data_IF_048210125763
#
_entry.id   IF_048210125763
#
_cell.length_a   1.000
_cell.length_b   1.000
_cell.length_c   1.000
_cell.angle_alpha   90.00
_cell.angle_beta   90.00
_cell.angle_gamma   90.00
#
_symmetry.space_group_name_H-M   'P 1'
#
loop_
_entity.id
_entity.type
_entity.pdbx_description
1 polymer ?
#
# COMPACT_ATOMS: atom_id res chain seq x y z
N UNK A 1 5.50 14.45 -11.94
CA UNK A 1 3.96 13.96 -11.89
C UNK A 1 3.91 13.12 -11.10
N UNK A 2 2.62 12.99 -10.68
CA UNK A 2 1.90 11.79 -9.81
C UNK A 2 2.10 10.58 -10.97
N UNK A 3 2.11 9.48 -10.54
CA UNK A 3 0.80 8.27 -11.47
C UNK A 3 -0.44 8.58 -11.66
N UNK A 4 -0.99 8.41 -12.80
CA UNK A 4 -2.14 8.37 -13.39
C UNK A 4 -3.17 7.83 -12.41
N UNK A 5 -4.33 8.11 -12.15
CA UNK A 5 -5.40 7.64 -11.19
C UNK A 5 -5.91 6.85 -12.47
N UNK A 6 -5.74 5.18 -11.76
CA UNK A 6 -5.40 4.39 -12.57
C UNK A 6 -7.57 3.68 -11.83
N UNK A 7 -7.94 4.28 -11.45
CA UNK A 7 -9.66 4.09 -11.38
C UNK A 7 -10.48 5.13 -12.25
N UNK A 8 -9.53 6.21 -12.59
CA UNK A 8 -10.39 7.31 -13.52
C UNK A 8 -11.11 6.78 -14.72
N UNK A 9 -11.63 7.28 -15.56
CA UNK A 9 -12.26 6.66 -16.44
C UNK A 9 -11.59 8.02 -17.64
N UNK A 10 -11.33 7.30 -18.97
CA UNK A 10 -10.98 8.16 -20.35
C UNK A 10 -9.24 7.92 -20.70
N UNK A 11 -8.78 8.72 -21.60
CA UNK A 11 -7.13 8.52 -21.76
C UNK A 11 -6.45 8.31 -20.64
N UNK A 12 -4.89 7.95 -21.13
CA UNK A 12 -4.28 7.57 -19.75
C UNK A 12 -2.67 8.07 -20.11
N UNK A 13 -2.52 9.01 -19.28
CA UNK A 13 -0.97 9.81 -19.74
C UNK A 13 0.03 9.30 -18.58
N UNK A 14 1.02 8.98 -18.60
CA UNK A 14 2.09 8.96 -17.84
C UNK A 14 3.27 9.19 -18.51
N UNK A 15 4.25 9.59 -17.82
CA UNK A 15 5.83 9.61 -18.15
C UNK A 15 6.59 8.71 -17.12
N UNK A 16 6.75 6.77 -18.44
CA UNK A 16 7.48 6.18 -17.39
C UNK A 16 8.63 6.43 -16.02
N UNK A 17 9.38 7.56 -16.25
CA UNK A 17 10.82 7.75 -15.72
C UNK A 17 10.25 8.36 -14.71
N UNK A 18 9.91 9.46 -14.71
CA UNK A 18 8.91 10.36 -14.09
C UNK A 18 8.29 9.73 -12.67
N UNK A 19 7.47 8.93 -13.08
CA UNK A 19 6.50 8.23 -11.79
C UNK A 19 6.78 6.79 -11.65
N UNK A 20 8.37 5.91 -11.79
CA UNK A 20 8.91 5.25 -11.25
C UNK A 20 9.31 6.17 -10.51
N UNK A 21 10.43 7.31 -10.58
CA UNK A 21 11.46 7.41 -9.34
C UNK A 21 10.25 7.86 -8.36
N UNK A 22 8.91 8.74 -8.98
CA UNK A 22 8.11 9.25 -7.72
C UNK A 22 7.51 8.33 -7.06
N UNK A 23 7.28 6.96 -7.58
CA UNK A 23 6.56 5.99 -6.52
C UNK A 23 7.97 5.11 -5.74
N UNK A 24 8.93 5.19 -6.49
CA UNK A 24 10.22 4.56 -5.33
C UNK A 24 10.18 5.40 -4.18
N UNK A 25 10.21 7.12 -4.29
CA UNK A 25 10.35 7.70 -3.14
C UNK A 25 9.05 7.84 -1.99
N UNK A 26 7.90 7.70 -2.76
CA UNK A 26 6.96 7.50 -2.09
C UNK A 26 6.73 6.18 -1.26
N UNK A 27 7.38 5.00 -1.70
CA UNK A 27 7.20 3.63 -1.14
C UNK A 27 8.21 4.23 -0.29
N UNK A 28 9.64 4.04 -0.22
CA UNK A 28 10.86 4.39 0.94
C UNK A 28 10.04 5.87 1.63
N UNK A 29 9.19 6.56 1.74
CA UNK A 29 9.06 7.70 3.06
C UNK A 29 7.70 6.88 3.35
N UNK A 30 6.64 6.05 3.03
CA UNK A 30 5.59 5.57 3.65
C UNK A 30 6.28 4.51 4.62
N UNK A 31 7.32 3.86 4.18
CA UNK A 31 8.44 2.74 5.08
C UNK A 31 9.08 3.39 6.14
N UNK A 32 9.74 4.61 5.85
CA UNK A 32 10.22 5.00 6.57
C UNK A 32 9.07 5.89 8.05
N UNK A 33 8.02 6.34 7.68
CA UNK A 33 6.93 6.86 8.65
C UNK A 33 6.12 5.71 9.23
N UNK A 34 5.78 4.36 8.89
CA UNK A 34 5.96 3.21 9.66
C UNK A 34 6.81 2.85 10.40
N UNK A 35 7.73 2.92 10.27
CA UNK A 35 9.24 2.53 11.13
C UNK A 35 9.10 4.03 12.48
N UNK A 36 9.20 4.97 12.02
CA UNK A 36 9.05 5.85 13.28
C UNK A 36 7.81 5.96 13.97
N UNK A 37 6.52 5.50 13.06
CA UNK A 37 5.52 5.56 14.04
C UNK A 37 5.65 4.04 15.39
N UNK A 38 6.25 3.01 14.65
CA UNK A 38 6.56 2.16 15.67
C UNK A 38 7.81 2.40 16.88
N UNK A 39 8.47 2.81 16.43
CA UNK A 39 9.54 3.65 17.29
C UNK A 39 8.93 4.22 18.29
N UNK A 40 8.38 5.21 18.13
CA UNK A 40 7.42 6.41 18.99
C UNK A 40 6.94 5.41 19.57
N UNK A 41 6.11 4.29 19.47
CA UNK A 41 5.01 3.88 19.88
C UNK A 41 5.61 2.86 20.96
N UNK A 42 6.88 1.77 20.34
CA UNK A 42 7.61 1.56 21.64
C UNK A 42 8.39 2.30 22.72
N UNK A 43 8.84 3.55 22.37
CA UNK A 43 9.53 4.20 23.40
C UNK A 43 8.25 5.15 24.31
N UNK A 44 7.02 5.11 24.13
CA UNK A 44 5.75 5.52 24.61
C UNK A 44 5.57 4.55 25.73
N UNK A 45 5.51 3.25 25.04
CA UNK A 45 5.44 1.72 26.26
C UNK A 45 7.03 1.54 27.19
N UNK A 46 7.75 2.03 27.12
CA UNK A 46 8.97 1.63 28.26
C UNK A 46 8.56 3.00 29.11
N UNK A 47 8.57 4.26 28.63
CA UNK A 47 8.16 5.55 29.48
C UNK A 47 7.10 5.33 30.62
N UNK A 48 5.85 4.52 30.13
CA UNK A 48 4.83 3.82 30.97
C UNK A 48 4.59 2.91 31.98
N UNK A 49 5.65 2.10 31.66
CA UNK A 49 6.23 0.68 32.44
C UNK A 49 6.50 0.09 33.70
N UNK A 50 6.41 1.44 34.10
CA UNK A 50 6.65 1.39 35.85
C UNK A 50 5.57 2.50 36.41
N UNK A 51 4.40 2.88 36.08
CA UNK A 51 4.10 3.88 36.82
C UNK A 51 2.07 2.36 36.68
N UNK A 52 1.79 2.03 38.04
CA UNK A 52 0.86 1.37 38.00
C UNK A 52 -0.51 1.99 37.81
N UNK A 53 0.00 3.43 38.22
CA UNK A 53 -1.59 4.14 38.41
C UNK A 53 -1.96 4.63 36.94
N UNK A 54 -0.74 4.80 35.76
CA UNK A 54 -1.12 5.19 35.19
C UNK A 54 -1.58 4.15 33.71
N UNK A 55 -1.90 2.77 33.80
CA UNK A 55 -2.41 1.64 33.40
C UNK A 55 -4.21 1.85 32.97
N UNK A 56 -4.61 3.09 33.39
CA UNK A 56 -6.16 3.23 33.17
C UNK A 56 -5.80 4.72 32.08
N UNK A 57 -5.10 5.03 32.07
CA UNK A 57 -4.72 5.95 31.22
C UNK A 57 -3.96 5.46 29.39
N UNK A 58 -3.22 3.53 29.61
CA UNK A 58 -3.04 3.09 28.89
C UNK A 58 -3.97 2.67 28.29
N UNK A 59 -5.16 2.38 28.89
CA UNK A 59 -6.18 1.67 28.13
C UNK A 59 -7.35 2.36 27.65
N UNK A 60 -6.78 4.13 27.32
CA UNK A 60 -7.30 5.10 26.44
C UNK A 60 -6.12 5.10 24.78
N UNK A 61 -4.78 4.54 25.15
CA UNK A 61 -3.46 4.83 24.62
C UNK A 61 -3.89 2.86 23.78
N UNK A 62 -4.44 2.62 24.45
CA UNK A 62 -4.72 0.83 24.01
C UNK A 62 -5.61 1.28 22.25
N UNK A 63 -5.88 2.55 22.67
CA UNK A 63 -6.89 2.68 20.94
C UNK A 63 -5.56 2.83 20.24
N UNK A 64 -4.53 3.61 20.36
CA UNK A 64 -3.86 4.15 19.43
C UNK A 64 -2.35 2.84 19.09
N UNK A 65 -2.91 2.15 20.02
CA UNK A 65 -2.07 0.48 19.74
C UNK A 65 -3.07 -0.43 18.53
N UNK A 66 -4.31 0.01 18.81
CA UNK A 66 -4.86 -1.20 17.90
C UNK A 66 -5.02 -0.39 16.68
N UNK A 67 -5.40 1.01 16.67
CA UNK A 67 -4.80 1.72 15.41
C UNK A 67 -3.26 1.54 14.35
N UNK A 68 -2.17 1.29 14.99
CA UNK A 68 -1.35 1.44 14.79
C UNK A 68 -0.93 -0.58 14.05
N UNK A 69 -1.83 -1.33 14.85
CA UNK A 69 -1.79 -2.66 14.40
C UNK A 69 -3.03 -2.73 12.94
N UNK A 70 -3.98 -1.73 13.13
CA UNK A 70 -4.95 -1.76 11.97
C UNK A 70 -4.27 -0.99 10.69
N UNK A 71 -3.60 0.26 11.17
CA UNK A 71 -2.36 0.80 10.12
C UNK A 71 -1.50 -0.08 9.33
N UNK A 72 -0.53 -0.74 10.20
CA UNK A 72 0.46 -1.86 9.71
C UNK A 72 -0.56 -2.93 8.79
N UNK A 73 -1.28 -3.30 9.44
CA UNK A 73 -2.26 -4.33 8.54
C UNK A 73 -2.91 -3.90 7.26
N UNK A 74 -3.05 -2.50 7.60
CA UNK A 74 -3.90 -1.79 6.33
C UNK A 74 -2.53 -1.47 5.12
N UNK A 75 -1.75 -1.24 5.49
CA UNK A 75 -0.52 -0.72 4.38
C UNK A 75 0.06 -2.08 3.73
N UNK A 76 0.22 -3.44 4.47
CA UNK A 76 0.34 -4.65 4.15
C UNK A 76 -0.45 -5.14 3.37
N UNK A 77 -1.92 -4.94 3.59
CA UNK A 77 -2.74 -5.40 2.91
C UNK A 77 -3.37 -4.71 1.64
N UNK A 78 -2.77 -3.74 1.72
CA UNK A 78 -3.64 -2.74 0.55
C UNK A 78 -2.37 -1.57 -0.21
N UNK A 79 -2.30 -0.85 1.15
CA UNK A 79 -1.59 0.55 0.77
C UNK A 79 0.20 -0.19 -0.23
N UNK A 80 0.64 -1.30 0.42
CA UNK A 80 2.02 -1.93 -0.18
C UNK A 80 1.22 -2.23 -1.93
N UNK A 81 0.52 -3.52 -1.59
CA UNK A 81 0.36 -4.14 -3.02
C UNK A 81 0.03 -2.73 -4.14
N UNK A 82 -0.97 -2.04 -3.54
CA UNK A 82 -0.93 -0.76 -4.92
C UNK A 82 -0.45 -0.73 -5.38
N UNK A 83 0.73 -0.19 -4.44
CA UNK A 83 1.75 0.72 -5.17
C UNK A 83 2.99 -0.57 -5.82
N UNK A 84 3.20 -1.26 -5.66
CA UNK A 84 3.90 -2.13 -6.10
C UNK A 84 3.32 -2.47 -7.40
N UNK A 85 2.01 -2.69 -7.54
CA UNK A 85 1.17 -2.94 -8.74
C UNK A 85 1.54 -1.72 -10.02
N UNK A 86 1.26 -0.39 -9.16
CA UNK A 86 1.59 0.83 -9.86
C UNK A 86 2.91 0.71 -10.03
N UNK A 87 4.12 0.52 -9.30
CA UNK A 87 5.46 0.08 -10.51
C UNK A 87 5.42 -0.77 -11.35
N UNK A 88 4.97 -1.80 -11.30
CA UNK A 88 4.80 -3.08 -12.52
C UNK A 88 4.54 -2.45 -13.39
N UNK A 89 3.18 -1.54 -13.31
CA UNK A 89 2.67 -1.29 -14.42
C UNK A 89 2.74 -0.36 -15.34
N UNK A 90 4.37 0.54 -14.63
CA UNK A 90 4.99 1.67 -15.16
C UNK A 90 6.34 0.99 -15.99
N UNK A 91 6.74 0.09 -15.32
CA UNK A 91 7.95 -0.52 -15.30
C UNK A 91 7.52 -1.24 -16.55
N UNK A 92 6.41 -1.91 -17.14
CA UNK A 92 5.56 -2.88 -17.96
C UNK A 92 5.81 -1.39 -19.20
N UNK A 93 5.27 -0.65 -19.35
CA UNK A 93 5.14 0.51 -19.74
C UNK A 93 6.35 1.17 -20.50
N UNK A 94 7.31 1.67 -19.81
CA UNK A 94 8.64 1.44 -20.00
C UNK A 94 8.85 0.49 -20.68
N UNK A 95 8.86 -0.65 -20.63
CA UNK A 95 9.75 -1.72 -21.15
C UNK A 95 9.12 -1.67 -22.79
N UNK A 96 7.60 -1.66 -22.97
CA UNK A 96 7.09 -1.38 -24.28
C UNK A 96 7.29 0.07 -24.66
N UNK A 97 7.58 1.14 -24.08
CA UNK A 97 7.58 2.38 -24.78
C UNK A 97 8.55 3.14 -24.92
N UNK A 98 8.91 2.70 -24.17
CA UNK A 98 10.99 3.36 -23.06
C UNK A 98 10.36 4.70 -22.34
N UNK A 99 11.26 5.33 -22.20
CA UNK A 99 11.25 6.47 -21.62
C UNK A 99 10.55 7.72 -21.84
N UNK A 100 9.62 7.90 -22.88
CA UNK A 100 9.24 9.12 -23.29
C UNK A 100 7.55 9.38 -22.45
N UNK A 101 7.20 10.30 -22.72
CA UNK A 101 6.09 10.82 -21.99
C UNK A 101 4.80 9.83 -22.80
N UNK A 102 3.77 9.09 -22.57
CA UNK A 102 2.97 8.90 -23.26
C UNK A 102 1.60 8.98 -22.85
N UNK A 103 0.61 9.12 -24.43
CA UNK A 103 -0.56 8.81 -23.77
C UNK A 103 -1.35 7.88 -24.44
N UNK A 104 -2.47 7.67 -23.82
CA UNK A 104 -3.43 5.74 -24.28
C UNK A 104 -4.84 6.93 -24.60
N UNK A 105 -5.04 7.41 -25.56
CA UNK A 105 -6.02 8.01 -26.04
C UNK A 105 -7.39 7.24 -26.42
N UNK A 106 -6.76 5.92 -26.77
CA UNK A 106 -7.90 5.14 -27.28
C UNK A 106 -8.02 4.26 -25.84
N UNK A 107 -9.59 4.60 -25.73
CA UNK A 107 -10.46 4.03 -24.22
C UNK A 107 -10.22 2.67 -24.36
N UNK A 108 -10.24 1.78 -25.00
CA UNK A 108 -9.76 0.27 -24.72
C UNK A 108 -8.78 0.00 -24.40
N UNK A 109 -7.62 0.50 -24.82
CA UNK A 109 -6.27 0.51 -24.57
C UNK A 109 -6.00 0.94 -23.19
N UNK A 110 -6.78 2.43 -23.22
CA UNK A 110 -6.60 3.22 -21.83
C UNK A 110 -6.69 2.23 -20.91
N UNK A 111 -8.08 1.45 -20.93
CA UNK A 111 -8.80 0.64 -19.77
C UNK A 111 -7.97 -0.77 -19.90
N UNK A 112 -7.33 -1.09 -20.93
CA UNK A 112 -6.42 -2.50 -21.14
C UNK A 112 -5.29 -2.46 -19.73
N UNK A 113 -4.95 -1.37 -19.90
CA UNK A 113 -3.73 -0.49 -19.43
C UNK A 113 -3.76 -0.24 -17.37
N UNK A 114 -5.20 -0.20 -17.74
CA UNK A 114 -5.54 0.47 -16.00
C UNK A 114 -5.91 -1.28 -15.65
N UNK A 115 -6.06 -2.29 -16.75
CA UNK A 115 -7.09 -3.84 -15.70
C UNK A 115 -5.71 -4.22 -15.52
N UNK A 116 -4.26 -4.01 -15.85
CA UNK A 116 -3.49 -4.54 -15.63
C UNK A 116 -2.44 -3.80 -14.14
N UNK A 117 -2.90 -2.92 -13.63
CA UNK A 117 -3.01 -2.47 -12.42
C UNK A 117 -3.97 -3.31 -11.87
N UNK A 118 -5.11 -3.88 -11.87
CA UNK A 118 -6.33 -4.50 -10.59
C UNK A 118 -5.60 -5.66 -10.90
N UNK A 119 -5.34 -6.28 -11.83
CA UNK A 119 -4.61 -7.80 -12.18
C UNK A 119 -3.47 -7.97 -11.27
N UNK A 120 -2.12 -7.25 -11.22
CA UNK A 120 -1.05 -6.55 -10.26
C UNK A 120 -1.12 -6.78 -8.62
N UNK A 121 -2.76 -5.76 -8.52
CA UNK A 121 -3.10 -5.92 -7.04
C UNK A 121 -3.50 -7.58 -6.63
N UNK A 122 -4.19 -8.10 -7.44
CA UNK A 122 -5.11 -9.11 -7.05
C UNK A 122 -3.53 -9.78 -6.90
N UNK A 123 -2.31 -10.12 -7.57
CA UNK A 123 -1.42 -10.85 -7.49
C UNK A 123 -0.50 -10.87 -6.41
N UNK A 124 -0.03 -9.61 -6.27
CA UNK A 124 0.33 -8.79 -4.87
C UNK A 124 -0.10 -9.05 -3.73
N UNK A 125 -1.15 -9.12 -3.86
CA UNK A 125 -2.02 -9.15 -2.49
C UNK A 125 -2.13 -10.04 -1.47
N UNK A 126 -1.63 -11.21 -0.83
CA UNK A 126 -1.62 -11.93 -0.06
C UNK A 126 -3.20 -12.61 0.83
N UNK A 127 -3.61 -13.14 0.34
CA UNK A 127 -4.63 -14.19 0.82
C UNK A 127 -4.04 -14.55 1.75
N UNK A 128 -4.40 -14.27 3.04
CA UNK A 128 -4.20 -15.07 4.62
C UNK A 128 -5.36 -16.39 4.33
N UNK A 129 -5.42 -17.62 4.42
CA UNK A 129 -6.10 -18.38 4.68
C UNK A 129 -6.76 -18.14 5.84
N UNK A 130 -8.45 -18.03 5.30
CA UNK A 130 -9.23 -17.96 6.79
C UNK A 130 -9.17 -19.49 7.44
N UNK A 131 -8.50 -19.46 8.63
CA UNK A 131 -8.71 -20.96 9.17
C UNK A 131 -10.04 -21.02 9.06
N UNK A 132 -10.56 -21.98 8.49
CA UNK A 132 -12.21 -22.64 8.76
C UNK A 132 -12.16 -23.73 9.83
N UNK A 133 -13.09 -23.48 10.94
CA UNK A 133 -13.31 -24.70 12.09
C UNK A 133 -13.84 -25.41 11.22
N UNK A 134 -12.99 -26.82 11.14
CA UNK A 134 -13.06 -28.04 10.59
C UNK A 134 -14.52 -28.70 10.96
N UNK A 135 -15.97 -28.31 10.33
CA UNK A 135 -17.24 -29.39 10.91
C UNK A 135 -16.56 -31.02 11.07
N UNK A 136 -16.54 -31.17 12.57
CA UNK A 136 -16.22 -32.43 12.62
C UNK A 136 -17.73 -32.88 12.44
N UNK A 137 -17.63 -33.97 11.41
CA UNK A 137 -18.65 -34.85 10.94
C UNK A 137 -18.49 -36.38 11.45
N UNK A 138 -19.28 -36.93 12.51
CA UNK A 138 -19.33 -38.04 12.68
C UNK A 138 -20.85 -38.13 13.15
#
# INVERSE_FOLDING_TARGET
MSMPDMEAQGPLWMDPAVVVWSLVRELIDQQRSLVQLEQTLAAVKAEHADNFDEIVSLTYDLKNLNDLVTLRRLWYSKGLPSMLAKLAVVLEAHETFGDQALSIDDPVDAELWRSKYFVAVDDLTVVLPQNSPGTSGT
#
